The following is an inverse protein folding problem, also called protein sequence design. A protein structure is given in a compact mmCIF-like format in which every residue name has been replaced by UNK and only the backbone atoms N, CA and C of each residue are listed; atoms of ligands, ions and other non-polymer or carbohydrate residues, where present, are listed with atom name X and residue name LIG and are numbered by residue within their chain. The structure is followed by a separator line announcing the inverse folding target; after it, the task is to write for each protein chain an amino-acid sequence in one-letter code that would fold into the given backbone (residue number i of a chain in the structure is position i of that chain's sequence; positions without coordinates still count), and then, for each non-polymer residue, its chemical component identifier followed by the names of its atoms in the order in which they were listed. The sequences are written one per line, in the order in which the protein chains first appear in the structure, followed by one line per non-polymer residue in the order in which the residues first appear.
data_IF_241381938231
#
_entry.id   IF_241381938231
#
_cell.length_a   1.000
_cell.length_b   1.000
_cell.length_c   1.000
_cell.angle_alpha   90.00
_cell.angle_beta   90.00
_cell.angle_gamma   90.00
#
_symmetry.space_group_name_H-M   'P 1'
#
loop_
_entity.id
_entity.type
_entity.pdbx_description
1 polymer ?
#
# COMPACT_ATOMS: atom_id res chain seq x y z
N UNK A 1 10.98 -19.55 4.93
CA UNK A 1 10.23 -18.54 4.07
C UNK A 1 9.87 -17.38 4.99
N UNK A 2 9.82 -15.95 4.86
CA UNK A 2 9.39 -15.10 5.44
C UNK A 2 8.47 -14.36 4.38
N UNK A 3 7.49 -13.84 4.59
CA UNK A 3 6.59 -13.36 3.91
C UNK A 3 7.24 -11.87 3.27
N UNK A 4 6.93 -11.57 1.96
CA UNK A 4 7.37 -10.34 1.30
C UNK A 4 6.80 -9.24 2.03
N UNK A 5 5.70 -8.84 2.65
CA UNK A 5 5.31 -8.00 3.29
C UNK A 5 5.95 -7.70 4.01
N UNK A 6 7.31 -8.20 4.73
CA UNK A 6 8.49 -7.51 5.31
C UNK A 6 9.55 -6.80 4.51
N UNK A 7 9.74 -7.00 3.39
CA UNK A 7 10.50 -6.75 2.09
C UNK A 7 10.26 -5.87 1.09
N UNK A 8 9.15 -6.07 0.70
CA UNK A 8 8.12 -5.38 0.07
C UNK A 8 6.72 -4.94 0.13
N UNK A 9 6.43 -3.95 1.11
CA UNK A 9 4.84 -4.39 1.01
C UNK A 9 4.16 -3.82 0.08
N UNK A 10 4.51 -2.86 -0.86
CA UNK A 10 3.77 -2.37 -1.77
C UNK A 10 5.00 -2.45 -3.72
N UNK A 11 5.14 -3.39 -4.34
CA UNK A 11 6.38 -3.80 -4.98
C UNK A 11 6.24 -2.87 -6.09
N UNK A 12 5.99 -1.42 -6.22
CA UNK A 12 5.83 -0.51 -7.71
C UNK A 12 7.11 -0.66 -8.07
N UNK A 13 8.40 -0.93 -7.92
CA UNK A 13 9.71 -0.71 -8.75
C UNK A 13 9.64 -1.96 -9.58
N UNK A 14 9.38 -3.17 -8.83
CA UNK A 14 9.41 -4.67 -9.07
C UNK A 14 8.64 -4.81 -10.93
N UNK A 15 7.17 -4.13 -10.25
CA UNK A 15 6.23 -4.25 -11.52
C UNK A 15 6.78 -2.79 -13.04
N UNK A 16 7.52 -1.95 -12.11
CA UNK A 16 8.22 -1.16 -13.33
C UNK A 16 9.31 -1.81 -13.99
N UNK A 17 10.32 -2.76 -13.40
CA UNK A 17 11.53 -3.54 -13.68
C UNK A 17 10.92 -4.45 -15.04
N UNK A 18 9.51 -5.14 -14.79
CA UNK A 18 9.08 -5.78 -15.27
C UNK A 18 8.38 -5.30 -16.82
N UNK A 19 8.68 -4.18 -16.93
CA UNK A 19 8.75 -3.61 -18.29
C UNK A 19 6.91 -2.58 -18.29
N UNK A 20 6.34 -2.69 -16.78
CA UNK A 20 5.10 -2.19 -17.03
C UNK A 20 5.62 -0.47 -17.41
N UNK A 21 4.39 0.03 -17.98
CA UNK A 21 4.20 1.83 -18.41
C UNK A 21 3.67 2.54 -17.65
N UNK A 22 3.11 1.99 -17.29
CA UNK A 22 2.09 2.66 -16.07
C UNK A 22 1.82 1.32 -14.52
N UNK A 23 1.95 1.84 -13.97
CA UNK A 23 1.98 1.59 -12.19
C UNK A 23 1.22 2.06 -11.07
N UNK A 24 -0.07 1.36 -11.10
CA UNK A 24 -0.52 1.64 -10.23
C UNK A 24 -0.64 1.19 -9.21
N UNK A 25 -0.26 1.46 -7.92
CA UNK A 25 -0.20 1.28 -6.51
C UNK A 25 -1.10 1.32 -5.76
N UNK A 26 -1.55 0.54 -5.02
CA UNK A 26 -2.19 0.46 -3.74
C UNK A 26 -1.71 -0.12 -2.87
N UNK A 27 -1.84 1.26 -1.50
CA UNK A 27 -1.29 0.90 0.00
C UNK A 27 -2.15 1.08 0.35
N UNK A 28 -2.32 0.17 1.41
CA UNK A 28 -3.27 -0.84 2.74
C UNK A 28 -2.88 -0.74 3.91
N UNK A 29 -1.42 0.19 4.12
CA UNK A 29 -0.61 0.16 4.81
C UNK A 29 -1.16 1.21 6.14
N UNK A 30 -1.86 0.68 7.38
CA UNK A 30 -2.34 1.16 8.10
C UNK A 30 -0.94 1.80 9.08
N UNK A 31 -0.42 2.80 9.41
CA UNK A 31 -0.06 3.48 10.23
C UNK A 31 -0.15 2.65 11.59
N UNK A 32 0.93 2.24 12.63
CA UNK A 32 0.71 1.56 13.48
C UNK A 32 0.42 2.30 14.85
N UNK A 33 -0.96 2.56 15.34
CA UNK A 33 -1.15 3.14 16.50
C UNK A 33 -0.74 2.80 17.45
N UNK A 34 -0.02 3.60 18.32
CA UNK A 34 1.39 3.88 18.72
C UNK A 34 1.15 1.98 19.79
N UNK A 35 2.26 1.25 19.30
CA UNK A 35 2.81 -0.29 20.16
C UNK A 35 3.76 0.69 21.31
N UNK A 36 2.99 -0.26 22.23
CA UNK A 36 3.82 0.45 23.62
C UNK A 36 4.40 -0.25 23.38
N UNK A 37 6.15 0.24 22.73
CA UNK A 37 7.45 -0.06 22.64
C UNK A 37 7.51 -0.96 24.10
N UNK A 38 7.47 -1.31 24.76
CA UNK A 38 7.77 -2.26 25.77
C UNK A 38 8.20 -3.59 25.89
N UNK A 39 9.38 -3.26 26.64
CA UNK A 39 10.15 -4.69 26.66
C UNK A 39 10.62 -5.24 25.13
N UNK A 40 11.73 -5.97 24.71
CA UNK A 40 12.69 -6.38 24.16
C UNK A 40 11.49 -6.71 22.59
N UNK A 41 10.92 -7.47 22.78
CA UNK A 41 9.71 -7.75 21.58
C UNK A 41 9.02 -6.73 21.02
N UNK A 42 8.93 -5.91 21.70
CA UNK A 42 7.94 -4.21 21.13
C UNK A 42 9.02 -3.26 20.81
N UNK A 43 10.24 -2.95 20.97
CA UNK A 43 11.00 -2.44 20.19
C UNK A 43 11.55 -3.25 19.01
N UNK A 44 11.68 -4.82 18.60
CA UNK A 44 11.79 -5.24 17.74
C UNK A 44 10.61 -5.28 16.52
N UNK A 45 9.77 -5.38 17.15
CA UNK A 45 8.13 -5.14 16.10
C UNK A 45 8.58 -3.25 15.63
N UNK A 46 8.59 -2.91 16.76
CA UNK A 46 8.61 -0.84 16.18
C UNK A 46 9.12 -1.01 15.54
N UNK A 47 10.80 -1.76 15.14
CA UNK A 47 11.76 -1.69 14.45
C UNK A 47 11.40 -2.54 13.43
N UNK A 48 11.00 -3.10 13.08
CA UNK A 48 10.06 -4.14 11.72
C UNK A 48 9.09 -2.75 11.08
N UNK A 49 8.23 -2.23 11.82
CA UNK A 49 6.78 -1.35 11.44
C UNK A 49 7.65 -0.09 10.57
N UNK A 50 9.14 0.46 11.56
CA UNK A 50 9.86 1.40 10.93
C UNK A 50 10.90 1.31 9.45
N UNK A 51 11.38 0.19 9.26
CA UNK A 51 11.89 -0.08 8.23
C UNK A 51 10.71 -0.60 7.22
N UNK A 52 9.88 -1.14 7.71
CA UNK A 52 8.69 -1.05 6.47
C UNK A 52 8.25 0.30 5.81
N UNK A 53 7.97 0.71 7.18
CA UNK A 53 7.39 2.37 6.43
C UNK A 53 8.77 3.24 5.07
N UNK A 54 10.13 2.90 5.71
CA UNK A 54 11.37 3.22 4.71
C UNK A 54 11.31 2.42 3.41
N UNK A 55 10.78 1.47 3.42
CA UNK A 55 10.90 0.59 2.16
C UNK A 55 9.62 1.17 1.56
N UNK A 56 8.41 1.05 2.04
CA UNK A 56 7.26 1.05 1.24
C UNK A 56 7.46 3.04 0.98
N UNK A 57 7.65 3.95 0.98
CA UNK A 57 8.20 4.94 0.76
C UNK A 57 9.11 5.01 -0.56
N UNK A 58 10.17 4.38 -0.17
CA UNK A 58 11.13 3.99 -1.61
C UNK A 58 10.62 3.57 -2.65
N UNK A 59 9.72 2.52 -2.88
CA UNK A 59 8.77 1.75 -3.81
C UNK A 59 7.64 2.23 -4.23
N UNK A 60 6.88 3.17 -3.14
CA UNK A 60 6.23 4.12 -4.05
C UNK A 60 6.09 5.23 -4.72
N UNK A 61 7.87 5.52 -5.04
CA UNK A 61 7.76 6.31 -5.53
C UNK A 61 8.31 5.92 -7.26
N UNK A 62 8.45 4.87 -7.43
CA UNK A 62 8.18 4.09 -8.69
C UNK A 62 7.09 3.95 -9.26
N UNK A 63 5.75 3.88 -8.81
CA UNK A 63 4.18 4.36 -8.48
C UNK A 63 4.03 5.00 -9.01
N UNK A 64 3.43 5.52 -10.80
CA UNK A 64 2.68 6.67 -11.04
C UNK A 64 1.60 7.49 -10.70
N UNK A 65 0.92 6.09 -10.09
CA UNK A 65 -0.80 6.82 -9.55
C UNK A 65 -0.95 5.50 -7.64
N UNK A 66 -0.44 6.34 -6.78
CA UNK A 66 -0.90 5.82 -5.21
C UNK A 66 -2.31 6.41 -4.58
N UNK A 67 -3.07 4.85 -4.68
CA UNK A 67 -4.61 4.57 -4.36
C UNK A 67 -4.28 4.20 -3.03
N UNK A 68 -4.92 4.87 -1.85
CA UNK A 68 -4.80 5.26 -0.36
C UNK A 68 -6.23 3.98 0.41
N UNK A 69 -6.36 3.14 0.15
CA UNK A 69 -8.35 2.99 0.50
C UNK A 69 -8.22 3.34 2.20
N UNK A 70 -9.40 4.45 2.27
CA UNK A 70 -9.49 4.44 3.48
C UNK A 70 -10.18 3.30 4.72
N UNK A 71 -9.44 2.28 4.91
CA UNK A 71 -9.99 1.25 5.59
C UNK A 71 -10.17 1.76 7.14
N UNK A 72 -10.82 1.51 7.57
CA UNK A 72 -11.36 1.44 8.80
C UNK A 72 -10.50 0.56 9.69
N UNK A 73 -11.04 0.84 10.92
CA UNK A 73 -9.93 -0.48 12.10
C UNK A 73 -10.45 -1.53 11.81
N UNK A 74 -9.94 -2.09 10.63
CA UNK A 74 -10.13 -3.38 10.31
C UNK A 74 -8.99 -4.30 10.34
N UNK A 75 -8.76 -4.91 11.34
CA UNK A 75 -8.32 -5.88 11.91
C UNK A 75 -7.66 -6.49 10.42
N UNK A 76 -6.41 -7.30 10.11
CA UNK A 76 -5.86 -8.22 9.56
C UNK A 76 -6.54 -9.34 9.75
N UNK A 77 -7.62 -9.64 10.28
CA UNK A 77 -8.15 -10.96 10.26
C UNK A 77 -9.85 -11.42 10.28
N UNK A 78 -9.98 -9.21 10.62
CA UNK A 78 -11.07 -8.98 10.27
C UNK A 78 -12.37 -9.40 8.80
N UNK A 79 -12.68 -10.66 8.77
CA UNK A 79 -13.34 -10.65 7.42
C UNK A 79 -14.84 -10.27 7.68
N UNK A 80 -15.44 -10.09 8.64
CA UNK A 80 -16.87 -9.43 8.70
C UNK A 80 -16.69 -8.27 8.03
N UNK A 81 -15.53 -7.72 8.03
CA UNK A 81 -15.90 -6.07 7.64
C UNK A 81 -15.76 -6.02 6.02
N UNK A 82 -15.17 -7.34 5.50
CA UNK A 82 -14.83 -7.18 4.18
C UNK A 82 -15.77 -6.22 2.85
N UNK A 83 -16.75 -6.21 3.02
CA UNK A 83 -17.43 -5.26 2.16
C UNK A 83 -17.32 -3.75 1.92
N UNK A 84 -17.21 -3.12 3.29
CA UNK A 84 -16.57 -2.24 3.52
C UNK A 84 -15.24 -1.63 3.30
N UNK A 85 -14.14 -2.43 3.13
CA UNK A 85 -12.99 -2.56 2.72
C UNK A 85 -12.93 -2.27 0.98
N UNK A 86 -14.01 -3.14 0.33
CA UNK A 86 -13.91 -3.28 -1.25
C UNK A 86 -14.92 -2.09 -1.29
N UNK A 87 -15.66 -1.32 -0.70
CA UNK A 87 -16.28 0.07 -0.98
C UNK A 87 -15.53 1.14 -0.91
N UNK A 88 -14.60 0.97 -0.14
CA UNK A 88 -13.33 1.93 0.17
C UNK A 88 -12.28 2.30 -0.71
N UNK A 89 -12.02 0.54 -1.06
CA UNK A 89 -11.20 0.44 -2.44
C UNK A 89 -11.68 1.14 -3.47
N UNK A 90 -12.89 0.93 -3.90
CA UNK A 90 -13.80 1.23 -4.65
C UNK A 90 -13.98 3.30 -4.77
N UNK A 91 -14.42 3.56 -4.27
CA UNK A 91 -14.38 4.90 -3.79
C UNK A 91 -13.11 5.68 -4.08
N UNK A 92 -11.77 4.99 -3.40
CA UNK A 92 -10.55 5.89 -3.38
C UNK A 92 -9.83 5.48 -4.89
N UNK A 93 -10.25 4.87 -5.51
CA UNK A 93 -9.86 4.49 -6.98
C UNK A 93 -10.83 5.45 -7.84
N UNK A 94 -12.09 5.58 -7.78
CA UNK A 94 -13.25 6.20 -8.27
C UNK A 94 -12.42 7.90 -8.12
N UNK A 95 -11.83 8.54 -6.72
CA UNK A 95 -11.62 9.55 -6.07
C UNK A 95 -10.29 10.06 -7.93
N UNK A 96 -9.79 8.73 -7.86
CA UNK A 96 -8.05 8.61 -9.00
C UNK A 96 -8.86 8.44 -10.55
N UNK A 97 -9.82 8.43 -10.75
CA UNK A 97 -10.18 7.87 -12.20
C UNK A 97 -10.31 8.88 -13.55
N UNK A 98 -9.93 10.00 -12.77
CA UNK A 98 -9.96 11.29 -14.24
C UNK A 98 -8.24 11.50 -14.41
N UNK A 99 -7.29 10.91 -13.38
CA UNK A 99 -5.86 10.91 -13.87
C UNK A 99 -5.43 9.42 -14.54
N UNK A 100 -6.31 8.06 -13.81
CA UNK A 100 -6.02 6.93 -14.63
C UNK A 100 -6.46 7.33 -16.31
N UNK A 101 -7.53 7.55 -16.41
CA UNK A 101 -8.20 7.72 -18.05
C UNK A 101 -7.15 8.90 -18.67
N UNK A 102 -6.90 9.87 -17.99
CA UNK A 102 -5.33 11.20 -18.83
C UNK A 102 -4.27 10.11 -18.68
N UNK A 103 -3.71 9.21 -17.71
CA UNK A 103 -2.42 8.63 -18.16
C UNK A 103 -2.43 7.66 -19.46
N UNK A 104 -4.02 6.83 -19.62
CA UNK A 104 -4.04 5.92 -20.09
C UNK A 104 -4.56 6.48 -22.03
N UNK A 105 -4.75 7.35 -22.07
CA UNK A 105 -5.20 7.97 -23.57
C UNK A 105 -3.82 8.60 -23.82
N UNK A 106 -3.25 9.33 -23.02
CA UNK A 106 -1.61 9.96 -23.56
C UNK A 106 -0.65 8.83 -23.81
N UNK A 107 -0.91 7.36 -23.48
CA UNK A 107 0.05 6.50 -23.93
C UNK A 107 -0.53 6.09 -25.11
N UNK A 108 -1.73 6.06 -25.29
CA UNK A 108 -2.61 5.36 -26.81
C UNK A 108 -2.26 6.24 -28.17
N UNK A 109 -1.68 7.33 -27.72
CA UNK A 109 -1.15 8.15 -28.74
C UNK A 109 0.18 8.09 -28.96
#
# INVERSE_FOLDING_TARGET
YVDGGLVAPVPASYARQMGATIVIAVNISSEPLHQDASGTFGVMQQTISIMQRSINQYELKSADIVITPHLKQMGVSDFRSRNAAILAGEVATQEQMLIIKEMLKAKND
#
